data_IF_903747962316
#
_entry.id   IF_903747962316
#
_cell.length_a   1.000
_cell.length_b   1.000
_cell.length_c   1.000
_cell.angle_alpha   90.00
_cell.angle_beta   90.00
_cell.angle_gamma   90.00
#
_symmetry.space_group_name_H-M   'P 1'
#
loop_
_entity.id
_entity.type
_entity.pdbx_description
1 polymer ?
#
# COMPACT_ATOMS: atom_id res chain seq x y z
N UNK A 1 -5.98 -7.41 -1.63
CA UNK A 1 -6.93 -6.74 -1.46
C UNK A 1 -5.60 -5.08 -0.70
N UNK A 2 -4.86 -5.26 -0.01
CA UNK A 2 -4.35 -3.83 0.28
C UNK A 2 -4.04 -3.11 -0.64
N UNK A 3 -3.86 -3.40 -2.12
CA UNK A 3 -3.72 -2.57 -3.27
C UNK A 3 -4.70 -1.53 -3.56
N UNK A 4 -6.00 -2.22 -3.37
CA UNK A 4 -7.46 -1.62 -3.87
C UNK A 4 -7.75 -0.29 -2.94
N UNK A 5 -7.35 -0.59 -1.30
CA UNK A 5 -7.72 0.01 -0.59
C UNK A 5 -6.49 1.24 -0.11
N UNK A 6 -5.73 1.03 -1.33
CA UNK A 6 -4.69 2.17 -0.59
C UNK A 6 -4.36 2.77 -2.24
N UNK A 7 -3.92 2.21 -2.82
CA UNK A 7 -3.59 2.90 -4.31
C UNK A 7 -5.12 3.47 -5.18
N UNK A 8 -5.89 2.50 -4.66
CA UNK A 8 -6.80 2.79 -6.13
C UNK A 8 -7.56 4.55 -5.50
N UNK A 9 -7.86 4.56 -4.30
CA UNK A 9 -8.47 5.47 -3.79
C UNK A 9 -7.62 6.81 -3.67
N UNK A 10 -6.54 6.73 -3.82
CA UNK A 10 -5.69 7.76 -4.19
C UNK A 10 -5.84 8.46 -5.73
N UNK A 11 -5.92 7.19 -6.78
CA UNK A 11 -6.02 7.67 -7.97
C UNK A 11 -6.97 8.03 -8.13
N UNK A 12 -8.18 7.54 -7.84
CA UNK A 12 -9.75 8.33 -7.48
C UNK A 12 -9.70 9.57 -7.07
N UNK A 13 -9.35 9.81 -6.21
CA UNK A 13 -9.22 11.69 -5.25
C UNK A 13 -8.65 12.06 -6.19
N UNK A 14 -6.97 11.84 -6.75
CA UNK A 14 -6.29 12.57 -7.16
C UNK A 14 -5.54 12.95 -8.43
N UNK A 15 -6.20 11.99 -9.30
CA UNK A 15 -5.73 11.53 -10.53
C UNK A 15 -6.80 12.72 -11.54
N UNK A 16 -6.15 13.77 -12.19
CA UNK A 16 -6.57 14.68 -12.62
C UNK A 16 -7.04 13.91 -14.19
N UNK A 17 -6.65 13.23 -14.78
CA UNK A 17 -7.14 12.65 -16.14
C UNK A 17 -8.23 11.62 -16.25
N UNK A 18 -9.58 12.27 -16.14
CA UNK A 18 -10.76 11.15 -15.89
C UNK A 18 -10.83 10.47 -16.64
N UNK A 19 -10.88 10.12 -18.09
CA UNK A 19 -10.73 8.58 -19.22
C UNK A 19 -10.01 7.68 -18.52
N UNK A 20 -8.58 8.45 -18.14
CA UNK A 20 -7.35 7.13 -17.49
C UNK A 20 -7.85 6.57 -16.17
N UNK A 21 -8.78 7.74 -15.34
CA UNK A 21 -8.98 7.22 -13.98
C UNK A 21 -9.96 6.52 -13.76
N UNK A 22 -11.02 6.59 -14.91
CA UNK A 22 -11.93 5.67 -14.81
C UNK A 22 -11.80 4.19 -15.41
N UNK A 23 -10.56 4.32 -16.53
CA UNK A 23 -10.30 2.99 -16.94
C UNK A 23 -9.43 2.23 -15.79
N UNK A 24 -8.58 2.94 -15.30
CA UNK A 24 -8.21 2.13 -14.03
C UNK A 24 -8.88 1.64 -13.26
N UNK A 25 -9.76 2.38 -12.41
CA UNK A 25 -10.85 2.13 -11.81
C UNK A 25 -11.18 0.73 -12.14
N UNK A 26 -12.10 0.51 -14.03
CA UNK A 26 -12.52 -0.87 -13.88
C UNK A 26 -12.00 -1.86 -14.11
N UNK A 27 -10.41 -1.82 -14.67
CA UNK A 27 -9.76 -2.52 -14.26
C UNK A 27 -8.95 -3.12 -13.00
N UNK A 28 -8.74 -2.55 -12.09
CA UNK A 28 -8.27 -2.38 -10.57
C UNK A 28 -10.05 -3.18 -9.84
N UNK A 29 -11.22 -2.82 -10.12
CA UNK A 29 -12.51 -3.53 -9.30
C UNK A 29 -12.61 -4.72 -10.28
N UNK A 30 -12.57 -4.57 -11.07
CA UNK A 30 -12.58 -6.34 -12.08
C UNK A 30 -11.65 -7.32 -11.50
N UNK A 31 -10.70 -7.01 -10.78
CA UNK A 31 -9.50 -7.62 -10.19
C UNK A 31 -8.25 -7.78 -12.08
N UNK A 32 -8.74 -7.42 -13.14
CA UNK A 32 -7.81 -7.30 -14.32
C UNK A 32 -6.41 -6.95 -14.16
N UNK A 33 -6.39 -5.88 -13.18
CA UNK A 33 -4.94 -5.15 -12.97
C UNK A 33 -5.13 -5.38 -11.11
N UNK A 34 -3.61 -5.43 -10.73
CA UNK A 34 -3.48 -5.05 -9.23
C UNK A 34 -2.61 -3.84 -8.91
N UNK A 35 -2.60 -2.92 -7.90
CA UNK A 35 -2.07 -1.91 -7.76
C UNK A 35 -1.00 -1.89 -6.49
N UNK A 36 -0.09 -1.05 -6.54
CA UNK A 36 0.61 -1.14 -5.13
C UNK A 36 0.90 0.29 -4.76
N UNK A 37 1.53 0.55 -3.60
CA UNK A 37 2.00 2.03 -3.13
C UNK A 37 3.48 1.96 -2.77
N UNK A 38 4.22 2.93 -3.78
CA UNK A 38 5.46 2.57 -3.57
C UNK A 38 6.38 4.39 -3.05
N UNK A 39 6.40 4.30 -1.42
CA UNK A 39 6.72 5.59 -1.21
C UNK A 39 7.83 5.36 -0.42
N UNK A 40 8.13 3.98 0.86
CA UNK A 40 9.50 3.67 1.50
C UNK A 40 10.09 3.36 0.71
N UNK A 41 11.93 4.04 0.92
CA UNK A 41 13.00 3.85 0.58
C UNK A 41 13.64 2.99 1.71
N UNK A 42 14.97 2.92 1.23
CA UNK A 42 15.07 1.55 2.13
C UNK A 42 16.04 2.15 3.32
N UNK A 43 16.40 3.57 3.30
CA UNK A 43 16.79 4.97 4.18
C UNK A 43 15.58 5.38 4.48
N UNK A 44 14.67 5.43 3.93
CA UNK A 44 13.69 6.88 4.42
C UNK A 44 12.21 5.89 4.46
N UNK A 45 11.59 5.44 5.81
CA UNK A 45 10.70 4.99 6.48
C UNK A 45 9.52 6.48 7.21
N UNK A 46 9.82 6.42 8.23
CA UNK A 46 9.01 7.19 8.94
C UNK A 46 9.71 8.59 8.70
N UNK A 47 10.60 9.16 8.22
CA UNK A 47 10.72 9.92 7.43
C UNK A 47 10.62 10.09 6.17
N UNK A 48 9.28 10.21 5.68
CA UNK A 48 9.22 10.13 4.13
C UNK A 48 10.15 11.63 3.26
N UNK A 49 9.93 12.98 4.22
CA UNK A 49 11.04 14.01 3.91
C UNK A 49 12.26 13.28 3.18
N UNK A 50 12.49 12.34 3.77
CA UNK A 50 14.42 11.33 3.16
C UNK A 50 14.45 10.98 1.63
N UNK A 51 13.03 10.80 1.39
CA UNK A 51 12.87 10.59 -0.03
C UNK A 51 14.27 10.40 -1.12
N UNK A 52 14.80 10.00 -1.96
CA UNK A 52 15.64 9.74 -2.66
C UNK A 52 15.09 9.76 -4.26
N UNK A 53 13.95 8.51 -4.71
CA UNK A 53 13.34 8.81 -6.05
C UNK A 53 12.98 10.47 -6.60
N UNK A 54 13.45 10.23 -8.01
CA UNK A 54 13.02 11.53 -8.65
C UNK A 54 12.49 11.24 -9.95
N UNK A 55 11.93 11.97 -9.91
CA UNK A 55 10.83 12.34 -11.25
C UNK A 55 11.32 14.00 -12.24
N UNK A 56 12.03 13.78 -13.35
CA UNK A 56 12.35 15.00 -13.98
C UNK A 56 11.23 15.01 -15.11
N UNK A 57 10.86 16.60 -15.83
CA UNK A 57 10.14 16.31 -17.32
C UNK A 57 11.54 15.90 -17.81
N UNK A 58 11.07 15.52 -19.53
CA UNK A 58 11.86 15.59 -20.72
C UNK A 58 11.81 17.07 -20.98
N UNK A 59 12.75 17.59 -22.04
CA UNK A 59 12.73 18.65 -22.33
C UNK A 59 11.78 19.42 -23.44
N UNK A 60 10.68 18.37 -24.25
CA UNK A 60 9.42 18.77 -24.22
C UNK A 60 8.53 18.85 -23.31
N UNK A 61 8.59 18.66 -22.11
CA UNK A 61 7.22 18.99 -21.03
C UNK A 61 6.41 18.00 -21.14
N UNK A 62 6.46 16.79 -21.47
CA UNK A 62 5.22 15.65 -22.18
C UNK A 62 5.98 14.46 -21.04
N UNK A 63 6.76 14.18 -20.66
CA UNK A 63 6.71 13.28 -19.63
C UNK A 63 8.08 13.63 -18.47
N UNK A 64 7.90 12.45 -17.61
CA UNK A 64 8.67 12.70 -16.19
C UNK A 64 9.58 11.26 -16.43
N UNK A 65 10.59 11.66 -16.34
CA UNK A 65 12.10 10.34 -16.38
C UNK A 65 12.04 10.31 -15.09
N UNK A 66 11.83 9.04 -14.75
CA UNK A 66 11.90 8.65 -12.72
C UNK A 66 13.31 7.58 -12.95
N UNK A 67 13.90 7.99 -11.97
CA UNK A 67 14.86 7.71 -11.75
C UNK A 67 15.63 7.70 -9.93
N UNK A 68 15.85 7.07 -9.52
CA UNK A 68 17.13 7.18 -8.23
C UNK A 68 17.71 8.48 -7.76
N UNK A 69 17.56 9.36 -7.31
CA UNK A 69 18.51 9.89 -5.94
C UNK A 69 17.78 11.99 -6.59
N UNK A 70 17.61 11.99 -5.00
CA UNK A 70 16.76 12.96 -4.44
C UNK A 70 16.62 14.47 -5.41
N UNK A 71 15.26 15.30 -5.64
CA UNK A 71 14.91 16.71 -6.08
C UNK A 71 14.88 17.48 -4.93
N UNK A 72 15.20 18.73 -4.72
CA UNK A 72 14.84 19.64 -3.22
C UNK A 72 13.35 20.57 -3.47
N UNK A 73 12.57 20.16 -4.37
CA UNK A 73 11.77 20.99 -4.39
C UNK A 73 10.15 20.44 -4.11
N UNK A 74 10.01 19.54 -3.72
CA UNK A 74 9.06 18.82 -2.92
C UNK A 74 8.30 17.41 -3.58
N UNK A 75 7.89 16.73 -3.33
CA UNK A 75 7.43 15.36 -3.23
C UNK A 75 5.84 15.63 -4.89
N UNK A 76 6.13 14.54 -5.26
CA UNK A 76 5.10 14.50 -6.47
C UNK A 76 4.51 12.64 -6.48
N UNK A 77 3.61 12.64 -6.48
CA UNK A 77 2.62 11.38 -6.28
C UNK A 77 2.44 11.23 -8.00
N UNK A 78 3.16 9.78 -8.71
CA UNK A 78 2.82 9.41 -9.96
C UNK A 78 2.13 8.08 -10.00
N UNK A 79 1.36 7.95 -10.80
CA UNK A 79 1.00 6.51 -11.62
C UNK A 79 1.65 6.35 -12.40
N UNK A 80 2.47 5.10 -11.48
CA UNK A 80 3.24 4.50 -13.14
C UNK A 80 2.75 3.25 -13.03
N UNK A 81 2.37 3.21 -14.68
CA UNK A 81 1.93 1.63 -15.35
C UNK A 81 3.17 0.65 -15.00
N UNK A 82 3.10 -0.51 -15.16
CA UNK A 82 4.25 -1.59 -15.09
C UNK A 82 4.51 -2.00 -16.74
N UNK A 83 5.95 -2.07 -16.82
CA UNK A 83 6.65 -1.76 -18.39
C UNK A 83 7.93 -1.93 -18.15
N UNK A 84 8.59 -1.17 -19.38
CA UNK A 84 10.29 -1.49 -19.55
C UNK A 84 10.22 -0.49 -18.41
N UNK A 85 11.74 -1.20 -17.60
CA UNK A 85 12.48 0.09 -16.63
C UNK A 85 11.91 -0.37 -15.22
N UNK A 86 10.84 -0.81 -14.86
CA UNK A 86 10.03 -1.09 -14.19
C UNK A 86 10.47 -2.87 -13.21
N UNK A 87 11.13 -3.19 -12.23
CA UNK A 87 11.86 -4.15 -11.94
C UNK A 87 10.98 -4.51 -10.56
N UNK A 88 10.85 -5.80 -10.48
CA UNK A 88 10.21 -5.67 -8.41
C UNK A 88 11.35 -7.30 -7.96
N UNK A 89 11.47 -7.08 -6.96
CA UNK A 89 12.11 -8.16 -6.43
C UNK A 89 11.87 -8.39 -4.89
N UNK A 90 11.01 -9.69 -4.80
CA UNK A 90 10.57 -10.43 -3.84
C UNK A 90 10.90 -10.32 -2.56
N UNK A 91 10.80 -9.60 -0.82
CA UNK A 91 10.84 -9.86 0.16
C UNK A 91 10.65 -11.07 0.93
N UNK A 92 11.25 -11.50 1.34
CA UNK A 92 11.00 -12.24 2.41
C UNK A 92 10.94 -11.70 3.64
N UNK A 93 9.14 -11.67 3.96
CA UNK A 93 8.47 -11.41 4.95
C UNK A 93 9.00 -12.06 6.48
N UNK A 94 8.42 -11.98 7.83
CA UNK A 94 7.97 -12.89 8.84
C UNK A 94 6.42 -12.94 8.62
N UNK A 95 5.90 -12.46 8.00
CA UNK A 95 4.36 -13.25 7.74
C UNK A 95 4.07 -13.56 6.04
N UNK A 96 2.76 -13.23 6.09
CA UNK A 96 2.32 -14.09 4.90
C UNK A 96 2.75 -13.86 3.65
N UNK A 97 3.22 -14.90 2.93
CA UNK A 97 3.72 -14.56 1.27
C UNK A 97 2.63 -14.01 0.49
N UNK A 98 1.41 -13.92 0.85
CA UNK A 98 -0.05 -13.78 -0.09
C UNK A 98 -0.07 -12.21 -0.18
N UNK A 99 1.22 -11.49 0.60
CA UNK A 99 1.10 -9.98 0.69
C UNK A 99 1.66 -9.58 -0.55
N UNK A 100 2.47 -10.02 -0.55
CA UNK A 100 3.66 -9.94 -2.34
C UNK A 100 4.38 -8.29 -2.04
N UNK A 101 4.76 -8.63 -0.87
CA UNK A 101 5.61 -7.78 -0.54
C UNK A 101 6.93 -7.92 -1.81
N UNK A 102 7.56 -6.71 -2.24
CA UNK A 102 8.31 -6.69 -2.95
C UNK A 102 9.30 -5.62 -2.69
N UNK A 103 11.12 -5.26 -3.24
CA UNK A 103 11.65 -4.29 -3.99
C UNK A 103 11.56 -3.69 -4.97
N UNK A 104 10.61 -2.10 -5.21
CA UNK A 104 10.69 -1.69 -6.45
C UNK A 104 11.76 -0.96 -7.02
N UNK A 105 12.14 -1.21 -8.33
CA UNK A 105 13.54 -0.38 -8.77
C UNK A 105 13.31 0.09 -10.31
N UNK A 106 12.88 1.63 -10.36
CA UNK A 106 12.99 2.32 -11.54
C UNK A 106 14.01 2.79 -12.23
N UNK A 107 13.93 2.09 -13.92
CA UNK A 107 15.58 2.66 -14.25
C UNK A 107 15.04 3.72 -16.18
N UNK A 108 15.34 4.54 -15.91
CA UNK A 108 14.24 5.48 -17.19
C UNK A 108 13.19 5.64 -17.70
N UNK A 109 12.15 5.31 -16.23
CA UNK A 109 10.94 5.20 -16.90
C UNK A 109 10.01 6.36 -17.20
N UNK A 110 9.72 6.34 -18.40
CA UNK A 110 9.13 7.38 -19.41
C UNK A 110 7.03 7.24 -18.64
N UNK A 111 6.95 8.28 -18.18
CA UNK A 111 5.83 8.42 -17.44
C UNK A 111 5.05 9.62 -18.06
N UNK A 112 4.12 9.13 -18.86
CA UNK A 112 3.16 11.14 -19.26
C UNK A 112 2.94 11.76 -18.36
N UNK A 113 3.31 13.52 -18.60
CA UNK A 113 2.69 14.55 -17.30
C UNK A 113 1.51 14.10 -16.20
N UNK A 114 0.40 13.58 -17.04
CA UNK A 114 -0.83 13.45 -17.10
C UNK A 114 -1.27 12.53 -15.77
N UNK A 115 -0.12 11.43 -15.47
CA UNK A 115 -0.13 10.64 -14.87
C UNK A 115 0.04 11.02 -13.23
N UNK A 116 0.60 12.74 -13.11
CA UNK A 116 0.46 13.41 -12.06
C UNK A 116 -0.49 12.94 -11.42
N UNK A 117 -0.78 12.62 -9.91
CA UNK A 117 -1.54 12.59 -8.69
C UNK A 117 -1.42 14.09 -7.95
N UNK A 118 -2.39 14.94 -8.32
CA UNK A 118 -2.73 16.37 -7.31
C UNK A 118 -2.20 17.22 -8.08
N UNK A 119 -1.13 18.15 -7.34
CA UNK A 119 0.01 19.15 -7.78
C UNK A 119 1.34 19.04 -8.16
N UNK A 120 1.86 19.24 -8.58
CA UNK A 120 3.55 19.18 -8.68
C UNK A 120 4.07 19.62 -8.21
N UNK A 121 5.11 18.96 -6.67
CA UNK A 121 5.66 18.95 -5.66
C UNK A 121 4.76 19.27 -4.26
N UNK A 122 3.91 19.01 -4.61
CA UNK A 122 2.43 18.92 -2.80
C UNK A 122 2.00 17.50 -2.89
N UNK A 123 2.62 16.50 -2.96
CA UNK A 123 2.62 14.89 -3.07
C UNK A 123 2.12 14.73 -1.56
N UNK A 124 2.53 15.49 -0.57
CA UNK A 124 2.93 15.38 1.05
C UNK A 124 1.44 14.72 1.21
N UNK A 125 0.71 16.06 0.72
CA UNK A 125 -0.92 16.05 1.21
C UNK A 125 -1.33 14.78 0.36
N UNK A 126 -1.16 14.68 -0.57
CA UNK A 126 -1.83 13.18 -1.55
C UNK A 126 -1.70 12.06 -0.37
N UNK A 127 -0.54 11.88 -0.22
CA UNK A 127 0.04 11.02 0.81
C UNK A 127 -0.68 10.81 1.63
N UNK A 128 -0.55 12.26 2.56
CA UNK A 128 -1.35 11.95 4.25
C UNK A 128 -2.67 11.87 4.29
N UNK A 129 -3.75 12.28 2.60
CA UNK A 129 -4.98 12.10 2.82
C UNK A 129 -4.99 10.47 2.40
N UNK A 130 -4.66 9.89 1.71
CA UNK A 130 -4.40 8.69 1.77
C UNK A 130 -4.13 8.19 3.05
N UNK A 131 -3.08 8.02 3.78
CA UNK A 131 -2.94 7.62 4.89
C UNK A 131 -3.88 7.42 5.96
N UNK A 132 -4.90 8.51 6.14
CA UNK A 132 -6.11 8.42 7.02
C UNK A 132 -7.03 7.51 7.07
N UNK A 133 -7.16 6.87 5.54
CA UNK A 133 -8.50 5.89 5.07
C UNK A 133 -7.63 5.03 5.20
N UNK A 134 -6.08 4.43 4.93
CA UNK A 134 -5.32 3.18 5.50
C UNK A 134 -5.55 3.14 6.75
N UNK A 135 -5.22 3.75 7.62
CA UNK A 135 -4.93 3.82 9.36
C UNK A 135 -6.80 3.04 9.84
N UNK A 136 -7.48 3.99 9.10
CA UNK A 136 -9.00 3.43 9.36
C UNK A 136 -9.44 2.00 9.14
N UNK A 137 -9.25 1.91 7.79
CA UNK A 137 -9.54 0.01 7.25
C UNK A 137 -8.57 -0.63 8.07
N UNK A 138 -7.19 -0.58 8.59
CA UNK A 138 -6.33 -1.54 8.98
C UNK A 138 -7.22 -1.41 10.71
N UNK A 139 -7.59 -0.28 11.37
CA UNK A 139 -8.36 -0.25 12.50
C UNK A 139 -9.56 -1.43 12.49
N UNK A 140 -10.41 -1.11 11.31
CA UNK A 140 -11.27 -2.32 11.16
C UNK A 140 -11.24 -3.61 10.89
N UNK A 141 -10.12 -3.89 9.93
CA UNK A 141 -9.37 -5.28 9.94
C UNK A 141 -9.17 -5.75 10.98
N UNK A 142 -7.89 -5.32 12.06
CA UNK A 142 -7.76 -5.57 13.12
C UNK A 142 -8.89 -6.13 14.39
N UNK A 143 -9.91 -5.49 14.54
CA UNK A 143 -11.06 -5.25 15.38
C UNK A 143 -11.93 -6.77 14.70
N UNK A 144 -12.06 -7.23 13.09
CA UNK A 144 -12.64 -8.17 12.84
C UNK A 144 -11.40 -9.14 12.94
N UNK A 145 -10.64 -9.52 12.96
CA UNK A 145 -9.60 -10.38 13.59
C UNK A 145 -9.16 -10.82 14.53
N UNK A 146 -9.28 -9.77 15.32
CA UNK A 146 -9.31 -9.98 17.08
C UNK A 146 -10.51 -10.68 17.46
N UNK A 147 -11.94 -10.25 16.75
CA UNK A 147 -13.37 -11.51 17.34
C UNK A 147 -13.05 -12.35 16.79
N UNK A 148 -12.33 -12.92 15.49
CA UNK A 148 -12.38 -13.76 15.39
C UNK A 148 -11.21 -15.06 16.04
N UNK A 149 -10.47 -14.61 16.59
CA UNK A 149 -9.52 -15.23 17.19
C UNK A 149 -10.05 -15.31 19.06
N UNK A 150 -10.83 -14.59 19.19
CA UNK A 150 -11.90 -15.05 20.05
C UNK A 150 -12.56 -16.16 20.62
N UNK A 151 -13.12 -16.20 19.19
CA UNK A 151 -14.21 -17.00 18.65
C UNK A 151 -13.82 -18.35 18.90
N UNK A 152 -12.38 -18.27 17.78
CA UNK A 152 -11.78 -19.55 17.61
C UNK A 152 -11.47 -20.05 19.40
N UNK A 153 -11.18 -19.13 20.16
CA UNK A 153 -10.15 -19.64 21.42
C UNK A 153 -11.57 -20.05 22.05
N UNK A 154 -12.82 -19.86 21.94
CA UNK A 154 -13.67 -19.97 23.20
C UNK A 154 -14.09 -21.01 22.26
N UNK A 155 -14.30 -21.63 21.43
CA UNK A 155 -14.64 -22.70 20.85
C UNK A 155 -13.78 -23.89 21.16
N UNK A 156 -11.83 -23.53 21.38
CA UNK A 156 -11.04 -24.98 21.59
C UNK A 156 -11.41 -24.52 23.16
N UNK A 157 -11.34 -23.67 24.01
CA UNK A 157 -11.48 -24.12 24.82
C UNK A 157 -12.72 -24.47 25.77
N UNK A 158 -14.02 -25.01 24.82
CA UNK A 158 -14.85 -25.87 25.19
C UNK A 158 -14.74 -26.99 25.05
N UNK A 159 -13.78 -27.13 23.94
CA UNK A 159 -13.47 -29.18 23.77
C UNK A 159 -12.84 -29.72 24.00
N UNK A 160 -11.49 -28.66 24.01
CA UNK A 160 -10.09 -29.57 25.06
C UNK A 160 -10.85 -29.94 26.38
N UNK A 161 -10.12 -31.27 26.66
CA UNK A 161 -9.90 -31.65 27.90
C UNK A 161 -8.97 -31.99 28.20
N UNK A 162 -8.52 -31.33 29.96
CA UNK A 162 -7.34 -31.10 30.25
C UNK A 162 -7.90 -31.44 32.19
N UNK A 163 -6.86 -32.74 32.67
CA UNK A 163 -6.96 -32.89 33.95
C UNK A 163 -8.66 -33.13 34.50
N UNK A 164 -9.16 -34.00 33.44
CA UNK A 164 -10.07 -34.39 33.51
C UNK A 164 -11.82 -33.95 33.30
N UNK A 165 -10.96 -32.44 33.14
CA UNK A 165 -12.45 -30.83 32.78
C UNK A 165 -11.94 -30.44 31.48
N UNK A 166 -12.96 -30.22 30.94
CA UNK A 166 -12.92 -28.62 29.61
C UNK A 166 -11.95 -27.64 30.09
N UNK A 167 -11.00 -27.05 29.32
CA UNK A 167 -10.34 -26.35 29.42
C UNK A 167 -10.24 -24.90 30.05
N UNK A 168 -11.50 -24.66 29.68
CA UNK A 168 -12.18 -23.42 29.98
C UNK A 168 -12.71 -23.48 31.52
N UNK A 169 -12.82 -24.51 32.35
CA UNK A 169 -12.85 -24.50 33.77
C UNK A 169 -11.66 -24.58 34.12
N UNK A 170 -10.34 -24.01 34.14
CA UNK A 170 -9.20 -23.62 34.40
C UNK A 170 -9.19 -22.21 34.97
N UNK A 171 -8.70 -22.08 36.23
CA UNK A 171 -8.96 -20.53 36.16
C UNK A 171 -8.21 -19.50 35.21
N UNK A 172 -7.16 -20.19 35.37
CA UNK A 172 -6.12 -19.51 34.56
C UNK A 172 -6.06 -18.87 32.90
N UNK A 173 -7.53 -19.81 32.54
CA UNK A 173 -7.90 -19.79 31.17
C UNK A 173 -8.84 -18.73 31.26
N UNK A 174 -9.75 -18.65 32.16
CA UNK A 174 -11.06 -17.63 32.12
C UNK A 174 -10.10 -16.24 32.39
N UNK A 175 -9.27 -16.10 32.81
CA UNK A 175 -8.48 -14.59 32.60
C UNK A 175 -7.60 -14.25 31.98
N UNK A 176 -7.45 -15.15 30.58
CA UNK A 176 -7.31 -14.34 29.68
C UNK A 176 -8.32 -14.16 28.20
#
# INVERSE_FOLDING_TARGET
MAGMAISLTAVQQWLRNVPLRDQITDEVLSGRKKMCLAITEAFAGSDVAGLRTTATKTPDGKHYIINGTKTEKGFSVILVPRGEGVETKLIKTSYSTAAGTAYIQFENVKVPVENLLGEEHKGFIVIMSNFNHERFMMACGTIRMAMTVVEECMKWCNQRIVFGKKLIEQPVMRQK
#
